data_IF_512746720108
#
_entry.id   IF_512746720108
#
_cell.length_a   1.000
_cell.length_b   1.000
_cell.length_c   1.000
_cell.angle_alpha   90.00
_cell.angle_beta   90.00
_cell.angle_gamma   90.00
#
_symmetry.space_group_name_H-M   'P 1'
#
loop_
_entity.id
_entity.type
_entity.pdbx_description
1 polymer ?
#
# COMPACT_ATOMS: atom_id res chain seq x y z
N UNK A 1 63.09 -47.05 -33.39
CA UNK A 1 62.58 -46.56 -31.93
C UNK A 1 61.50 -45.39 -31.83
N UNK A 2 60.79 -45.68 -31.89
CA UNK A 2 59.46 -44.64 -31.60
C UNK A 2 59.52 -44.50 -29.80
N UNK A 3 59.75 -42.98 -29.81
CA UNK A 3 59.88 -42.67 -28.32
C UNK A 3 58.60 -42.87 -27.70
N UNK A 4 59.22 -43.77 -26.59
CA UNK A 4 57.61 -43.53 -25.65
C UNK A 4 57.15 -42.18 -25.12
N UNK A 5 57.46 -41.22 -25.80
CA UNK A 5 56.58 -39.78 -25.80
C UNK A 5 55.54 -39.50 -26.68
N UNK A 6 55.30 -40.00 -27.35
CA UNK A 6 53.91 -40.56 -28.42
C UNK A 6 52.60 -40.68 -28.23
N UNK A 7 52.53 -41.48 -26.88
CA UNK A 7 51.00 -42.40 -26.01
C UNK A 7 50.53 -41.64 -24.96
N UNK A 8 49.38 -40.91 -24.70
CA UNK A 8 48.96 -40.21 -24.12
C UNK A 8 48.24 -41.47 -23.06
N UNK A 9 48.10 -41.86 -21.78
CA UNK A 9 47.75 -42.89 -21.17
C UNK A 9 46.81 -42.10 -19.67
N UNK A 10 45.84 -43.31 -19.73
CA UNK A 10 44.59 -42.49 -18.62
C UNK A 10 45.29 -43.66 -17.23
N UNK A 11 44.61 -43.76 -16.36
CA UNK A 11 45.26 -44.13 -15.02
C UNK A 11 45.53 -45.71 -14.93
N UNK A 12 44.19 -46.15 -15.40
CA UNK A 12 44.20 -47.60 -15.78
C UNK A 12 44.85 -48.44 -17.26
N UNK A 13 45.85 -47.63 -17.43
CA UNK A 13 46.88 -47.48 -18.46
C UNK A 13 46.04 -47.81 -19.55
N UNK A 14 45.06 -47.68 -20.18
CA UNK A 14 44.70 -47.43 -21.37
C UNK A 14 45.19 -46.35 -22.61
N UNK A 15 45.76 -46.42 -23.29
CA UNK A 15 46.69 -45.27 -24.38
C UNK A 15 46.07 -44.80 -25.67
N UNK A 16 46.14 -43.83 -26.13
CA UNK A 16 46.12 -43.18 -27.40
C UNK A 16 47.29 -42.44 -28.20
N UNK A 17 47.73 -43.07 -29.54
CA UNK A 17 48.59 -42.10 -29.86
C UNK A 17 48.07 -40.14 -29.96
N UNK A 18 48.89 -39.34 -29.93
CA UNK A 18 48.80 -37.92 -30.68
C UNK A 18 47.35 -37.44 -30.94
N UNK A 19 47.27 -37.96 -31.99
CA UNK A 19 46.35 -37.54 -33.16
C UNK A 19 45.00 -38.30 -33.14
N UNK A 20 44.87 -39.66 -32.13
CA UNK A 20 43.56 -39.66 -31.74
C UNK A 20 43.22 -38.93 -30.58
N UNK A 21 44.25 -38.78 -29.37
CA UNK A 21 43.84 -37.73 -28.61
C UNK A 21 43.00 -36.92 -28.69
N UNK A 22 43.88 -35.79 -29.79
CA UNK A 22 43.08 -34.72 -29.86
C UNK A 22 41.90 -35.04 -30.59
N UNK A 23 41.76 -36.05 -31.38
CA UNK A 23 40.64 -36.05 -32.23
C UNK A 23 39.49 -36.46 -31.30
N UNK A 24 40.07 -37.13 -30.22
CA UNK A 24 38.63 -37.54 -28.98
C UNK A 24 38.53 -36.19 -28.32
N UNK A 25 39.50 -35.64 -28.01
CA UNK A 25 39.18 -34.64 -27.19
C UNK A 25 38.14 -33.42 -27.68
N UNK A 26 38.58 -33.34 -29.17
CA UNK A 26 37.48 -32.25 -30.03
C UNK A 26 36.31 -32.52 -30.40
N UNK A 27 36.28 -34.26 -30.63
CA UNK A 27 34.65 -34.70 -30.35
C UNK A 27 34.06 -34.74 -29.46
N UNK A 28 34.43 -34.91 -28.14
CA UNK A 28 34.13 -35.01 -27.01
C UNK A 28 33.44 -33.18 -26.14
N UNK A 29 34.51 -32.62 -27.12
CA UNK A 29 33.99 -31.05 -26.53
C UNK A 29 33.77 -30.06 -27.14
N UNK A 30 32.62 -30.75 -28.07
CA UNK A 30 31.79 -30.50 -29.47
C UNK A 30 30.53 -30.95 -29.22
N UNK A 31 30.08 -32.22 -28.49
CA UNK A 31 29.04 -32.24 -28.08
C UNK A 31 28.28 -31.09 -27.35
N UNK A 32 26.74 -31.43 -27.68
CA UNK A 32 25.34 -30.65 -26.61
C UNK A 32 25.72 -30.26 -25.10
N UNK A 33 25.47 -29.40 -24.68
CA UNK A 33 25.52 -29.26 -23.86
C UNK A 33 25.22 -30.01 -22.34
N UNK A 34 23.84 -30.72 -22.38
CA UNK A 34 23.46 -31.81 -22.14
C UNK A 34 24.59 -32.60 -21.79
N UNK A 35 25.42 -33.19 -22.55
CA UNK A 35 25.85 -34.33 -22.68
C UNK A 35 27.43 -33.83 -21.69
N UNK A 36 27.81 -32.41 -22.27
CA UNK A 36 28.93 -31.83 -21.38
C UNK A 36 28.82 -31.68 -19.92
N UNK A 37 27.49 -31.40 -19.20
CA UNK A 37 26.77 -31.26 -18.22
C UNK A 37 26.96 -32.35 -17.37
N UNK A 38 26.72 -33.70 -17.84
CA UNK A 38 27.14 -34.96 -17.16
C UNK A 38 28.55 -35.12 -16.70
N UNK A 39 29.27 -34.89 -17.63
CA UNK A 39 30.64 -34.28 -17.17
C UNK A 39 31.43 -32.96 -16.69
N UNK A 40 30.48 -31.99 -16.23
CA UNK A 40 31.01 -31.11 -15.91
C UNK A 40 31.96 -30.31 -17.19
N UNK A 41 31.78 -30.40 -18.20
CA UNK A 41 32.95 -30.17 -19.70
C UNK A 41 34.37 -31.17 -19.61
N UNK A 42 34.56 -32.28 -18.89
CA UNK A 42 35.68 -32.75 -18.56
C UNK A 42 35.77 -33.74 -19.36
N UNK A 43 36.82 -34.07 -20.25
CA UNK A 43 37.36 -35.91 -21.25
C UNK A 43 38.07 -36.60 -20.64
N UNK A 44 36.85 -37.79 -20.54
CA UNK A 44 37.18 -38.97 -20.09
C UNK A 44 37.81 -40.24 -21.33
N UNK A 45 38.49 -40.79 -20.51
CA UNK A 45 38.74 -42.21 -21.22
C UNK A 45 38.14 -42.89 -22.59
N UNK A 46 38.20 -43.02 -24.02
CA UNK A 46 37.57 -43.19 -24.67
C UNK A 46 36.96 -44.82 -24.52
N UNK A 47 37.27 -45.42 -23.98
CA UNK A 47 36.30 -46.63 -22.72
C UNK A 47 35.80 -46.27 -21.96
N UNK A 48 35.64 -44.73 -21.26
CA UNK A 48 34.37 -44.36 -20.43
C UNK A 48 33.28 -44.33 -21.27
N UNK A 49 33.28 -44.22 -22.79
CA UNK A 49 31.77 -43.87 -23.15
C UNK A 49 31.11 -45.04 -23.29
N UNK A 50 30.18 -44.72 -23.97
CA UNK A 50 28.73 -46.21 -23.99
C UNK A 50 28.84 -46.87 -24.98
N UNK A 51 30.07 -46.55 -25.94
CA UNK A 51 30.22 -47.55 -27.44
C UNK A 51 30.72 -48.70 -26.62
N UNK A 52 31.42 -48.79 -25.14
CA UNK A 52 32.06 -50.00 -24.59
C UNK A 52 31.41 -50.61 -23.68
N UNK A 53 30.16 -52.01 -24.04
CA UNK A 53 29.32 -52.13 -23.31
C UNK A 53 29.83 -52.81 -22.18
N UNK A 54 31.05 -53.64 -22.26
CA UNK A 54 31.75 -54.84 -21.48
C UNK A 54 32.46 -54.15 -20.23
N UNK A 55 32.84 -53.36 -20.43
CA UNK A 55 34.22 -52.84 -19.60
C UNK A 55 34.20 -51.46 -19.34
N UNK A 56 33.51 -50.27 -18.53
CA UNK A 56 33.66 -48.56 -18.67
C UNK A 56 35.13 -48.59 -17.39
N UNK A 57 35.69 -47.74 -18.65
CA UNK A 57 36.86 -47.28 -18.00
C UNK A 57 36.45 -46.41 -16.17
N UNK A 58 37.10 -46.78 -15.16
CA UNK A 58 36.51 -45.35 -14.20
C UNK A 58 37.88 -44.64 -13.90
N UNK A 59 38.89 -44.67 -14.75
CA UNK A 59 39.67 -43.50 -14.41
C UNK A 59 39.19 -42.23 -14.67
N UNK A 60 39.93 -41.63 -13.93
CA UNK A 60 39.63 -39.87 -13.68
C UNK A 60 39.67 -39.39 -15.20
N UNK A 61 39.05 -38.66 -15.01
CA UNK A 61 39.15 -37.21 -16.41
C UNK A 61 40.44 -36.96 -16.87
N UNK A 62 41.04 -36.74 -17.96
CA UNK A 62 42.05 -36.25 -18.22
C UNK A 62 42.21 -34.46 -18.02
N UNK A 63 43.73 -34.90 -16.92
CA UNK A 63 43.60 -33.21 -16.47
C UNK A 63 44.06 -31.44 -17.27
N UNK A 64 42.93 -30.78 -17.08
CA UNK A 64 43.51 -29.90 -18.14
C UNK A 64 45.20 -29.22 -19.03
N UNK A 65 45.73 -29.32 -18.12
CA UNK A 65 47.58 -29.74 -18.28
C UNK A 65 47.63 -30.79 -19.25
N UNK A 66 47.15 -32.13 -18.83
CA UNK A 66 47.74 -32.64 -20.14
C UNK A 66 47.31 -32.65 -21.17
N UNK A 67 45.75 -31.85 -21.45
CA UNK A 67 45.52 -31.72 -22.98
C UNK A 67 46.11 -30.71 -23.64
N UNK A 68 46.58 -29.52 -22.68
CA UNK A 68 46.91 -28.35 -22.91
C UNK A 68 48.91 -28.43 -23.40
N UNK A 69 48.94 -30.04 -22.88
CA UNK A 69 50.68 -29.99 -23.55
C UNK A 69 50.44 -30.84 -25.11
N UNK A 70 49.33 -31.82 -25.16
CA UNK A 70 49.19 -32.61 -25.80
C UNK A 70 48.24 -32.41 -27.11
N UNK A 71 47.33 -31.74 -27.35
CA UNK A 71 46.36 -31.00 -27.92
C UNK A 71 46.76 -29.29 -28.67
N UNK A 72 46.26 -29.65 -29.92
CA UNK A 72 46.49 -28.34 -30.46
C UNK A 72 45.93 -26.99 -29.58
N UNK A 73 46.55 -25.96 -30.55
CA UNK A 73 45.82 -24.93 -29.61
C UNK A 73 44.07 -24.82 -30.13
N UNK A 74 43.43 -25.08 -31.28
CA UNK A 74 42.90 -25.45 -31.95
C UNK A 74 41.42 -26.36 -30.73
N UNK A 75 42.10 -27.55 -30.44
CA UNK A 75 41.35 -28.49 -29.78
C UNK A 75 41.48 -28.07 -28.58
N UNK A 76 42.73 -27.51 -27.50
CA UNK A 76 42.09 -26.87 -26.16
C UNK A 76 41.13 -25.68 -26.04
N UNK A 77 41.08 -25.14 -27.05
CA UNK A 77 39.82 -23.86 -27.02
C UNK A 77 38.74 -24.25 -27.08
N UNK A 78 38.64 -25.26 -28.00
CA UNK A 78 37.76 -26.28 -28.16
C UNK A 78 37.10 -27.38 -26.93
N UNK A 79 38.08 -27.68 -25.76
CA UNK A 79 37.98 -28.10 -24.62
C UNK A 79 37.73 -26.69 -23.82
N UNK A 80 38.33 -25.90 -23.57
CA UNK A 80 38.07 -24.73 -22.26
C UNK A 80 36.80 -24.19 -22.74
N UNK A 81 36.22 -23.57 -24.10
CA UNK A 81 34.58 -22.89 -24.38
C UNK A 81 33.96 -24.32 -23.91
N UNK A 82 34.03 -25.47 -23.57
CA UNK A 82 33.04 -26.52 -23.76
C UNK A 82 33.29 -26.20 -21.78
N UNK A 83 34.10 -26.14 -20.54
CA UNK A 83 34.08 -25.97 -20.31
C UNK A 83 33.25 -25.00 -19.26
N UNK A 84 33.99 -23.81 -20.07
CA UNK A 84 33.34 -22.48 -19.64
C UNK A 84 31.40 -22.54 -20.24
N UNK A 85 31.35 -22.98 -20.92
CA UNK A 85 29.43 -23.06 -21.73
C UNK A 85 29.18 -24.33 -20.09
N UNK A 86 29.51 -24.83 -19.83
CA UNK A 86 28.68 -25.90 -18.28
C UNK A 86 28.94 -24.72 -16.86
N UNK A 87 29.99 -23.93 -16.85
CA UNK A 87 30.00 -23.09 -15.89
C UNK A 87 29.17 -21.66 -16.29
N UNK A 88 28.98 -21.36 -17.23
CA UNK A 88 28.24 -20.80 -17.31
C UNK A 88 26.96 -20.94 -16.87
N UNK A 89 26.11 -22.18 -17.64
CA UNK A 89 24.76 -22.51 -17.62
C UNK A 89 25.08 -22.88 -16.24
N UNK A 90 25.74 -23.08 -15.28
CA UNK A 90 25.29 -23.39 -13.83
C UNK A 90 25.14 -22.15 -12.56
N UNK A 91 26.02 -20.96 -13.55
CA UNK A 91 26.00 -19.96 -12.71
C UNK A 91 24.69 -19.13 -13.36
N UNK A 92 24.23 -18.94 -14.68
CA UNK A 92 22.80 -18.36 -14.98
C UNK A 92 21.67 -19.35 -14.24
N UNK A 93 22.16 -20.77 -14.11
CA UNK A 93 20.60 -21.61 -13.26
C UNK A 93 21.18 -20.88 -11.47
N UNK A 94 22.12 -20.67 -10.96
CA UNK A 94 22.25 -20.08 -9.80
C UNK A 94 21.76 -18.97 -9.89
N UNK A 95 21.86 -18.16 -10.46
CA UNK A 95 21.42 -16.79 -10.91
C UNK A 95 19.86 -16.69 -10.68
N UNK A 96 19.46 -17.64 -11.42
CA UNK A 96 18.32 -17.30 -11.59
C UNK A 96 17.29 -17.56 -10.38
N UNK A 97 17.89 -18.56 -10.03
CA UNK A 97 17.28 -19.27 -8.45
C UNK A 97 17.14 -18.78 -7.52
N UNK A 98 17.98 -17.76 -7.33
CA UNK A 98 18.50 -16.35 -6.48
C UNK A 98 17.62 -15.16 -6.39
N UNK A 99 17.47 -15.03 -7.93
CA UNK A 99 16.57 -13.99 -8.57
C UNK A 99 14.93 -14.32 -7.81
N UNK A 100 14.46 -16.06 -8.10
CA UNK A 100 12.82 -16.36 -7.89
C UNK A 100 12.82 -16.54 -6.42
N UNK A 101 13.62 -16.64 -5.52
CA UNK A 101 13.53 -16.36 -3.92
C UNK A 101 13.75 -14.92 -3.46
N UNK A 102 14.24 -14.19 -4.44
CA UNK A 102 14.07 -12.70 -4.12
C UNK A 102 13.08 -12.02 -4.40
N UNK A 103 12.75 -12.42 -5.77
CA UNK A 103 11.00 -11.81 -5.83
C UNK A 103 9.67 -12.42 -4.99
N UNK A 104 10.21 -13.77 -4.32
CA UNK A 104 8.92 -14.38 -3.63
C UNK A 104 9.26 -13.42 -2.19
N UNK A 105 10.11 -13.33 -1.91
CA UNK A 105 10.43 -12.34 -0.66
C UNK A 105 9.64 -10.90 -0.99
N UNK A 106 9.91 -9.90 -2.10
CA UNK A 106 9.15 -8.95 -2.01
C UNK A 106 8.41 -8.94 -2.25
N UNK A 107 7.37 -9.82 -2.92
CA UNK A 107 6.01 -10.13 -3.21
C UNK A 107 4.77 -10.31 -2.28
N UNK A 108 5.62 -10.94 -1.02
CA UNK A 108 5.38 -11.33 0.46
C UNK A 108 5.41 -10.10 1.25
N UNK A 109 6.56 -9.86 1.35
CA UNK A 109 6.63 -8.37 2.11
C UNK A 109 5.37 -6.91 1.77
N UNK A 110 5.33 -6.81 0.04
CA UNK A 110 4.13 -6.08 -0.47
C UNK A 110 3.23 -6.40 0.19
N UNK A 111 2.62 -7.67 0.08
CA UNK A 111 1.45 -8.14 0.16
C UNK A 111 1.36 -7.91 1.41
N UNK A 112 2.05 -8.00 2.36
CA UNK A 112 1.72 -7.95 4.10
C UNK A 112 1.50 -6.28 4.11
N UNK A 113 2.05 -5.48 3.32
CA UNK A 113 2.14 -3.81 3.33
C UNK A 113 0.91 -3.95 2.58
N UNK A 114 0.45 -4.32 1.80
CA UNK A 114 -0.99 -3.98 1.01
C UNK A 114 -2.20 -4.69 1.86
N UNK A 115 -2.24 -5.08 2.64
CA UNK A 115 -3.23 -5.44 3.61
C UNK A 115 -2.95 -4.73 5.01
N UNK A 116 -1.97 -4.33 5.25
CA UNK A 116 -2.11 -3.41 6.49
C UNK A 116 -2.18 -2.06 6.01
N UNK A 117 -2.15 -1.57 4.60
CA UNK A 117 -2.40 -0.36 4.24
C UNK A 117 -4.22 -0.51 4.10
N UNK A 118 -4.23 -1.51 3.30
CA UNK A 118 -6.00 -1.60 3.53
C UNK A 118 -6.71 -1.95 4.71
N UNK A 119 -6.80 -2.12 5.72
CA UNK A 119 -7.12 -2.23 7.44
C UNK A 119 -7.06 -1.01 7.84
N UNK A 120 -5.93 -0.16 7.65
CA UNK A 120 -5.36 1.17 8.19
C UNK A 120 -6.79 2.02 7.51
N UNK A 121 -7.11 2.05 6.09
CA UNK A 121 -7.13 3.11 5.20
C UNK A 121 -9.30 2.89 5.83
N UNK A 122 -9.52 1.11 5.35
CA UNK A 122 -11.05 1.10 6.36
C UNK A 122 -11.31 1.69 8.08
N UNK A 123 -10.40 1.42 8.76
CA UNK A 123 -10.64 1.81 9.80
C UNK A 123 -10.83 2.99 10.03
N UNK A 124 -9.66 4.15 9.30
CA UNK A 124 -9.95 5.05 9.51
C UNK A 124 -11.17 5.69 8.40
N UNK A 125 -11.37 5.81 7.31
CA UNK A 125 -12.46 6.36 6.26
C UNK A 125 -13.51 5.58 6.83
N UNK A 126 -14.10 4.30 7.28
CA UNK A 126 -15.43 3.76 7.35
C UNK A 126 -15.62 3.61 8.66
N UNK A 127 -14.65 3.82 9.58
CA UNK A 127 -15.43 3.36 11.24
C UNK A 127 -14.69 4.82 11.99
N UNK A 128 -13.70 5.55 12.04
CA UNK A 128 -13.04 6.53 12.96
C UNK A 128 -13.70 7.56 12.15
N UNK A 129 -14.15 7.69 10.55
CA UNK A 129 -14.56 8.97 10.45
C UNK A 129 -15.86 9.10 10.38
N UNK A 130 -16.52 10.16 11.08
CA UNK A 130 -18.36 10.07 10.93
C UNK A 130 -18.74 10.95 10.04
N UNK A 131 -19.39 9.75 9.16
CA UNK A 131 -19.79 10.33 7.39
C UNK A 131 -20.93 10.06 7.65
N UNK A 132 -21.97 10.32 6.43
CA UNK A 132 -22.78 10.13 5.90
C UNK A 132 -23.11 8.83 5.33
N UNK A 133 -23.64 8.15 5.99
CA UNK A 133 -24.12 6.37 5.89
C UNK A 133 -24.94 6.38 3.86
N UNK A 134 -25.05 7.54 3.13
CA UNK A 134 -25.47 6.97 2.03
C UNK A 134 -24.49 6.59 0.84
N UNK A 135 -24.06 5.51 0.57
CA UNK A 135 -23.57 5.17 -0.75
C UNK A 135 -22.66 5.62 -1.64
N UNK A 136 -23.22 6.58 -2.25
CA UNK A 136 -23.09 7.78 -3.18
C UNK A 136 -22.69 9.08 -2.92
N UNK A 137 -22.59 9.47 -1.13
CA UNK A 137 -22.45 10.60 -0.70
C UNK A 137 -20.96 10.01 0.02
N UNK A 138 -20.99 9.53 1.24
CA UNK A 138 -20.21 9.09 1.98
C UNK A 138 -19.23 10.73 2.67
N UNK A 139 -19.93 11.97 2.72
CA UNK A 139 -19.24 13.09 3.12
C UNK A 139 -18.98 13.05 4.64
N UNK A 140 -18.20 13.20 5.33
CA UNK A 140 -17.57 13.52 6.57
C UNK A 140 -18.40 14.55 7.04
N UNK A 141 -19.08 14.41 8.64
CA UNK A 141 -19.55 15.37 9.44
C UNK A 141 -18.45 15.96 9.79
N UNK A 142 -18.72 17.19 10.09
CA UNK A 142 -17.89 18.23 10.35
C UNK A 142 -18.53 18.64 11.88
N UNK A 143 -19.65 19.15 11.76
CA UNK A 143 -19.99 20.06 12.79
C UNK A 143 -21.35 19.81 13.48
N UNK A 144 -20.93 19.58 15.24
CA UNK A 144 -22.23 19.48 16.04
C UNK A 144 -23.02 20.49 16.74
N UNK A 145 -24.77 20.29 16.19
CA UNK A 145 -25.53 21.68 16.28
C UNK A 145 -26.28 21.37 17.66
N UNK A 146 -26.17 19.92 18.37
CA UNK A 146 -26.70 19.86 20.13
C UNK A 146 -27.49 18.46 19.56
N UNK A 147 -27.70 18.49 18.32
CA UNK A 147 -29.28 17.58 17.96
C UNK A 147 -28.63 15.98 17.46
N UNK A 148 -29.06 14.84 17.66
CA UNK A 148 -28.50 13.91 17.67
C UNK A 148 -28.75 13.26 16.23
N UNK A 149 -29.99 13.82 15.47
CA UNK A 149 -30.28 13.39 14.38
C UNK A 149 -29.95 14.23 13.52
N UNK A 150 -28.34 13.68 12.86
CA UNK A 150 -27.40 13.84 11.73
C UNK A 150 -28.23 14.49 10.75
N UNK A 151 -28.21 15.87 10.05
CA UNK A 151 -28.31 15.55 8.72
C UNK A 151 -27.33 15.73 7.50
N UNK A 152 -27.12 15.22 6.40
CA UNK A 152 -25.56 15.48 5.70
C UNK A 152 -26.20 17.16 4.87
N UNK A 153 -25.12 17.48 4.91
CA UNK A 153 -25.23 18.94 3.95
C UNK A 153 -25.08 18.73 2.84
N UNK A 154 -24.76 17.81 1.91
CA UNK A 154 -24.63 17.64 0.40
C UNK A 154 -26.11 16.94 0.19
N UNK A 155 -26.38 15.80 0.55
CA UNK A 155 -27.23 14.63 -0.10
C UNK A 155 -28.74 14.97 0.90
N UNK A 156 -28.88 15.74 2.29
CA UNK A 156 -29.69 15.96 3.16
C UNK A 156 -30.69 14.66 3.59
N UNK A 157 -29.67 13.66 3.55
CA UNK A 157 -30.09 12.29 4.05
C UNK A 157 -29.89 12.52 5.74
N UNK A 158 -31.16 12.49 6.32
CA UNK A 158 -31.02 12.46 7.99
C UNK A 158 -30.52 10.92 8.34
N UNK A 159 -29.83 10.51 9.47
CA UNK A 159 -29.31 9.72 10.01
C UNK A 159 -28.62 9.80 11.38
N UNK A 160 -28.78 8.93 12.10
CA UNK A 160 -28.73 8.95 13.35
C UNK A 160 -27.08 8.92 14.23
N UNK A 161 -26.91 9.37 15.01
CA UNK A 161 -25.12 9.64 15.58
C UNK A 161 -24.89 8.63 16.15
N UNK A 162 -26.18 8.15 16.87
CA UNK A 162 -25.70 6.51 17.71
C UNK A 162 -25.00 5.79 16.70
N UNK A 163 -26.23 5.36 15.65
CA UNK A 163 -25.42 4.18 15.45
C UNK A 163 -25.35 4.13 13.97
N UNK A 164 -25.37 5.37 13.33
CA UNK A 164 -25.00 5.90 11.31
C UNK A 164 -26.20 5.04 10.79
N UNK A 165 -27.32 4.93 11.38
CA UNK A 165 -28.09 4.04 10.45
C UNK A 165 -29.02 5.31 9.48
N UNK A 166 -28.81 5.08 8.07
CA UNK A 166 -29.33 5.22 7.40
C UNK A 166 -31.02 5.75 7.63
N UNK A 167 -31.77 7.30 7.80
CA UNK A 167 -32.97 7.24 8.15
C UNK A 167 -34.05 8.45 7.04
N UNK A 168 -33.41 8.40 5.86
CA UNK A 168 -33.99 8.94 5.01
C UNK A 168 -34.10 10.82 5.12
N UNK A 169 -35.20 11.49 5.68
CA UNK A 169 -34.90 12.85 5.49
C UNK A 169 -34.90 12.92 7.28
N UNK A 170 -35.30 12.71 8.38
CA UNK A 170 -35.67 13.10 9.37
C UNK A 170 -34.49 11.78 10.10
N UNK A 171 -34.40 11.71 11.30
CA UNK A 171 -33.95 10.29 12.37
C UNK A 171 -34.13 10.82 13.52
N UNK A 172 -35.39 11.46 13.93
CA UNK A 172 -35.73 12.10 15.21
C UNK A 172 -36.65 10.57 15.42
N UNK A 173 -37.57 10.07 14.82
CA UNK A 173 -38.11 8.61 15.20
C UNK A 173 -37.39 7.70 15.30
N UNK A 174 -36.61 7.79 14.48
CA UNK A 174 -35.47 6.14 14.94
C UNK A 174 -34.65 6.38 16.15
N UNK A 175 -34.05 7.84 16.68
CA UNK A 175 -33.18 7.92 18.34
C UNK A 175 -34.53 7.66 19.37
N UNK A 176 -35.98 8.00 19.34
CA UNK A 176 -36.51 7.27 20.25
C UNK A 176 -36.74 5.76 20.49
N UNK A 177 -36.14 4.99 19.39
CA UNK A 177 -36.40 3.43 19.41
C UNK A 177 -34.92 2.65 19.05
N UNK A 178 -33.76 4.22 19.22
CA UNK A 178 -32.32 3.44 19.35
C UNK A 178 -31.73 2.96 20.40
N UNK A 179 -31.36 1.46 20.46
CA UNK A 179 -31.02 0.57 21.32
C UNK A 179 -29.51 1.77 22.15
N UNK A 180 -28.59 2.15 21.39
CA UNK A 180 -27.73 2.90 21.65
C UNK A 180 -28.01 3.95 22.24
N UNK A 181 -28.98 4.91 21.84
CA UNK A 181 -29.51 5.86 22.34
C UNK A 181 -29.85 6.12 23.40
N UNK A 182 -30.53 4.77 24.09
CA UNK A 182 -31.22 4.15 25.47
C UNK A 182 -29.92 4.08 26.15
N UNK A 183 -29.16 3.04 25.30
CA UNK A 183 -27.89 2.90 26.11
C UNK A 183 -27.14 4.17 27.20
N UNK A 184 -26.96 4.94 26.12
CA UNK A 184 -26.34 6.19 26.48
C UNK A 184 -26.74 6.99 27.15
N UNK A 185 -28.07 7.35 27.37
CA UNK A 185 -28.94 7.88 28.01
C UNK A 185 -29.01 7.52 29.65
N UNK A 186 -29.32 6.02 29.72
CA UNK A 186 -28.75 5.16 30.92
C UNK A 186 -27.72 5.59 31.57
N UNK A 187 -26.59 5.45 31.06
CA UNK A 187 -25.20 5.47 31.54
C UNK A 187 -25.13 7.21 32.22
N UNK A 188 -25.57 8.20 31.28
CA UNK A 188 -25.40 9.56 31.64
C UNK A 188 -26.82 9.56 33.21
N UNK A 189 -27.77 9.09 32.89
CA UNK A 189 -28.58 9.13 34.22
C UNK A 189 -27.86 8.58 35.42
N UNK A 190 -26.76 7.63 35.40
CA UNK A 190 -26.03 6.56 36.43
C UNK A 190 -24.69 7.73 37.02
N UNK A 191 -24.13 8.59 36.51
CA UNK A 191 -23.20 9.10 36.14
C UNK A 191 -24.01 11.16 36.55
N UNK A 192 -24.74 11.22 36.42
CA UNK A 192 -25.35 12.59 36.50
C UNK A 192 -25.74 13.01 38.15
N UNK A 193 -25.45 11.83 38.78
CA UNK A 193 -26.53 11.33 40.54
C UNK A 193 -27.47 12.26 40.70
N UNK A 194 -28.21 12.84 39.23
CA UNK A 194 -29.13 14.24 39.79
C UNK A 194 -30.35 13.84 38.60
N UNK A 195 -31.72 13.92 38.41
CA UNK A 195 -32.65 13.94 37.59
C UNK A 195 -32.54 15.57 36.63
N UNK A 196 -31.46 15.26 36.12
CA UNK A 196 -31.02 16.73 34.70
C UNK A 196 -32.41 15.60 33.44
N UNK A 197 -33.31 16.18 34.28
CA UNK A 197 -34.51 15.98 32.86
C UNK A 197 -33.73 16.72 31.47
N UNK A 198 -32.99 16.22 31.13
CA UNK A 198 -32.99 17.09 29.75
C UNK A 198 -34.43 17.19 28.89
N UNK A 199 -34.64 18.72 29.04
CA UNK A 199 -35.74 19.14 28.55
C UNK A 199 -36.29 19.02 27.08
N UNK A 200 -36.24 17.66 26.49
CA UNK A 200 -36.47 17.22 25.35
C UNK A 200 -37.25 17.83 24.49
N UNK A 201 -38.14 19.12 24.73
CA UNK A 201 -39.11 19.70 23.90
C UNK A 201 -40.53 19.11 23.30
N UNK A 202 -40.89 17.96 23.38
CA UNK A 202 -41.93 17.12 22.89
C UNK A 202 -40.49 15.90 22.42
N UNK A 203 -39.85 16.09 21.70
CA UNK A 203 -39.04 15.20 21.24
C UNK A 203 -38.55 13.87 21.90
N UNK A 204 -37.90 13.19 21.50
CA UNK A 204 -37.66 11.50 21.97
C UNK A 204 -36.84 11.78 23.23
N UNK A 205 -36.44 11.15 24.09
CA UNK A 205 -34.82 10.81 25.10
C UNK A 205 -34.18 10.62 24.37
N UNK A 206 -32.68 11.34 24.30
CA UNK A 206 -31.97 10.97 23.60
C UNK A 206 -31.44 11.98 22.52
N UNK A 207 -32.28 12.75 21.89
CA UNK A 207 -32.33 13.36 20.48
C UNK A 207 -31.69 14.81 20.96
N UNK A 208 -31.65 15.41 22.01
CA UNK A 208 -30.56 16.42 22.47
C UNK A 208 -29.60 16.01 23.21
N UNK A 209 -28.14 16.83 22.55
CA UNK A 209 -26.97 16.28 23.66
C UNK A 209 -26.01 17.29 23.32
N UNK A 210 -25.25 17.79 24.44
CA UNK A 210 -24.15 18.80 24.76
C UNK A 210 -23.46 17.70 24.13
N UNK A 211 -22.15 18.56 23.34
CA UNK A 211 -20.82 17.78 22.47
C UNK A 211 -20.27 16.95 23.37
N UNK A 212 -20.40 16.94 25.00
CA UNK A 212 -19.43 15.47 26.14
C UNK A 212 -20.31 14.65 25.58
N UNK A 213 -21.68 14.44 25.18
CA UNK A 213 -22.20 13.18 25.18
C UNK A 213 -22.38 12.88 23.79
N UNK A 214 -22.20 13.37 22.79
CA UNK A 214 -21.64 13.48 21.44
C UNK A 214 -20.55 12.41 21.17
N UNK A 215 -19.34 13.46 21.64
CA UNK A 215 -18.43 12.71 21.77
C UNK A 215 -18.19 11.23 22.28
N UNK A 216 -18.96 10.79 23.83
CA UNK A 216 -19.04 10.00 24.26
C UNK A 216 -19.52 8.61 23.17
N UNK A 217 -20.83 9.37 22.61
CA UNK A 217 -21.58 8.15 21.95
C UNK A 217 -20.87 7.66 20.80
N UNK A 218 -19.80 8.47 20.46
CA UNK A 218 -19.20 8.50 19.19
C UNK A 218 -17.51 7.72 19.24
N UNK A 219 -17.14 7.79 20.23
CA UNK A 219 -16.32 7.07 20.97
C UNK A 219 -16.80 5.49 21.13
N UNK A 220 -18.24 5.30 21.84
CA UNK A 220 -18.50 3.92 21.86
C UNK A 220 -18.69 3.29 20.37
N UNK A 221 -19.53 4.27 19.74
CA UNK A 221 -19.46 3.76 18.04
C UNK A 221 -18.63 2.88 17.73
N UNK A 222 -17.23 4.12 17.62
CA UNK A 222 -15.67 3.50 17.03
C UNK A 222 -15.96 2.37 17.35
N UNK A 223 -15.60 2.15 18.53
CA UNK A 223 -15.07 1.06 19.95
C UNK A 223 -15.76 -0.91 19.24
N UNK A 224 -16.90 -0.43 19.43
CA UNK A 224 -18.20 -1.42 18.65
C UNK A 224 -17.53 -1.91 17.52
N UNK A 225 -17.91 -0.36 16.55
CA UNK A 225 -17.76 -1.31 15.18
C UNK A 225 -16.31 -1.50 15.16
N UNK A 226 -15.25 -1.14 15.41
CA UNK A 226 -13.92 -1.70 15.17
C UNK A 226 -13.72 -3.41 16.00
N UNK A 227 -14.45 -3.51 16.90
CA UNK A 227 -14.24 -4.65 17.25
C UNK A 227 -15.02 -5.40 16.50
N UNK A 228 -16.22 -5.53 15.98
CA UNK A 228 -16.88 -5.97 15.08
C UNK A 228 -15.90 -6.50 13.65
N UNK A 229 -15.47 -5.45 13.32
CA UNK A 229 -14.53 -5.51 12.00
C UNK A 229 -12.88 -6.35 12.28
N UNK A 230 -12.71 -5.93 13.20
CA UNK A 230 -11.54 -7.02 13.93
C UNK A 230 -11.48 -8.31 14.95
N UNK A 231 -13.16 -8.69 14.34
CA UNK A 231 -13.18 -10.03 15.26
C UNK A 231 -12.75 -10.93 15.18
N UNK A 232 -12.48 -11.53 13.59
CA UNK A 232 -11.86 -12.52 13.41
C UNK A 232 -10.43 -12.25 12.86
N UNK A 233 -9.17 -11.15 13.46
CA UNK A 233 -7.91 -11.18 13.29
C UNK A 233 -7.31 -11.73 14.18
N UNK A 234 -5.93 -12.25 14.02
CA UNK A 234 -5.01 -12.72 15.16
C UNK A 234 -4.65 -11.24 15.74
N UNK A 235 -4.30 -12.08 16.92
CA UNK A 235 -3.81 -10.47 18.26
C UNK A 235 -2.55 -10.07 17.57
N UNK A 236 -1.53 -10.34 16.59
CA UNK A 236 -0.57 -10.45 16.63
C UNK A 236 -0.77 -8.85 15.03
N UNK A 237 -2.07 -9.65 14.02
CA UNK A 237 -2.23 -8.73 13.37
C UNK A 237 -3.17 -7.46 13.44
N UNK A 238 -3.54 -7.95 15.04
CA UNK A 238 -4.57 -6.56 15.76
C UNK A 238 -3.69 -5.95 16.11
N UNK A 239 -2.26 -6.11 16.84
CA UNK A 239 -1.40 -4.96 17.37
C UNK A 239 -0.55 -4.35 16.36
N UNK A 240 -0.54 -5.28 15.00
CA UNK A 240 0.82 -4.25 13.83
C UNK A 240 -0.54 -3.05 13.63
N UNK A 241 -2.04 -3.56 13.23
CA UNK A 241 -3.12 -2.54 12.93
C UNK A 241 -2.89 -1.51 13.92
N UNK A 242 -3.25 -1.45 15.25
CA UNK A 242 -3.50 -0.78 16.33
C UNK A 242 -2.04 0.61 16.55
N UNK A 243 -0.61 -0.37 16.32
CA UNK A 243 0.37 0.38 15.85
C UNK A 243 0.49 1.38 15.29
N UNK A 244 -0.03 1.05 14.06
CA UNK A 244 -0.22 1.80 12.64
C UNK A 244 -1.44 2.51 12.58
N UNK A 245 -2.04 2.98 13.32
CA UNK A 245 -3.23 3.71 13.66
C UNK A 245 -3.19 4.92 15.31
N UNK A 246 -1.59 4.67 15.95
CA UNK A 246 -1.78 5.28 17.12
C UNK A 246 -2.44 6.54 17.51
N UNK A 247 -1.96 7.59 16.27
CA UNK A 247 -1.91 8.77 15.99
C UNK A 247 -3.34 9.21 15.63
N UNK A 248 -4.56 8.19 15.19
CA UNK A 248 -5.46 8.67 14.74
C UNK A 248 -6.75 8.38 15.96
N UNK A 249 -5.80 7.14 16.57
CA UNK A 249 -6.30 6.70 18.02
C UNK A 249 -6.85 7.50 19.44
N UNK A 250 -5.14 8.70 19.33
CA UNK A 250 -4.93 9.41 20.08
C UNK A 250 -6.10 10.82 19.90
N UNK A 251 -5.75 11.11 18.68
CA UNK A 251 -6.70 12.21 18.39
C UNK A 251 -8.22 11.90 18.91
N UNK A 252 -8.84 10.80 18.66
CA UNK A 252 -10.03 10.18 19.23
C UNK A 252 -10.34 9.91 20.53
N UNK A 253 -9.07 9.95 21.49
CA UNK A 253 -9.18 9.77 22.57
C UNK A 253 -9.65 7.90 22.99
N UNK A 254 -9.15 7.18 22.17
CA UNK A 254 -9.31 6.07 22.11
C UNK A 254 -7.72 5.35 22.62
N UNK A 255 -7.74 4.34 23.36
CA UNK A 255 -6.65 3.41 23.69
C UNK A 255 -6.23 1.81 23.34
N UNK A 256 -5.47 1.25 23.13
CA UNK A 256 -5.48 -0.03 22.38
C UNK A 256 -6.11 -0.81 23.46
N UNK A 257 -6.03 -0.37 25.04
CA UNK A 257 -7.02 -1.32 25.93
C UNK A 257 -8.23 -1.22 25.59
N UNK A 258 -8.68 -0.09 25.36
CA UNK A 258 -9.94 0.13 24.98
C UNK A 258 -10.75 -0.90 23.90
N UNK A 259 -9.95 -0.63 22.42
CA UNK A 259 -10.22 -1.36 21.75
C UNK A 259 -10.21 -3.01 21.67
N UNK A 260 -8.95 -3.67 22.51
CA UNK A 260 -9.36 -4.62 22.93
C UNK A 260 -10.37 -5.52 24.29
N UNK A 261 -10.83 -4.69 24.93
CA UNK A 261 -11.85 -4.73 26.03
C UNK A 261 -13.14 -4.72 25.07
N UNK A 262 -13.17 -4.03 24.37
CA UNK A 262 -14.53 -4.16 23.23
C UNK A 262 -14.55 -5.46 22.32
N UNK A 263 -13.65 -5.55 21.63
CA UNK A 263 -13.36 -7.15 21.04
C UNK A 263 -14.07 -8.20 22.39
N UNK A 264 -13.08 -8.25 23.16
CA UNK A 264 -13.32 -9.04 24.38
C UNK A 264 -15.03 -9.19 25.07
N UNK A 265 -15.15 -8.26 25.15
CA UNK A 265 -17.10 -7.77 25.50
C UNK A 265 -17.76 -8.45 23.88
N UNK A 266 -17.19 -8.46 23.52
CA UNK A 266 -18.19 -8.87 21.75
C UNK A 266 -17.49 -10.11 21.57
N UNK A 267 -16.31 -10.91 21.73
CA UNK A 267 -16.49 -12.41 22.02
C UNK A 267 -17.30 -12.89 23.22
N UNK A 268 -17.41 -12.47 24.31
CA UNK A 268 -18.15 -12.86 25.36
C UNK A 268 -19.17 -11.88 26.09
N UNK A 269 -20.37 -11.90 25.70
CA UNK A 269 -22.11 -10.95 25.94
C UNK A 269 -22.01 -10.78 27.18
N UNK A 270 -21.57 -10.46 28.36
CA UNK A 270 -22.02 -10.23 29.09
C UNK A 270 -23.85 -10.92 29.55
N UNK A 271 -24.07 -12.05 30.36
CA UNK A 271 -25.96 -12.00 30.17
C UNK A 271 -26.44 -11.22 30.69
N UNK A 272 -27.12 -10.67 29.77
CA UNK A 272 -28.19 -9.84 30.37
C UNK A 272 -28.57 -9.56 31.57
N UNK A 273 -28.50 -8.87 32.33
CA UNK A 273 -29.20 -9.21 34.26
C UNK A 273 -30.54 -9.68 33.74
N UNK A 274 -30.82 -10.61 34.61
CA UNK A 274 -32.46 -11.25 34.11
C UNK A 274 -33.49 -9.89 35.12
N UNK A 275 -34.22 -9.61 34.33
CA UNK A 275 -35.12 -8.39 34.42
C UNK A 275 -35.53 -8.97 36.07
N UNK A 276 -35.50 -8.11 37.20
CA UNK A 276 -35.66 -8.24 38.46
C UNK A 276 -37.54 -8.77 38.52
N UNK A 277 -38.03 -9.82 38.54
CA UNK A 277 -39.55 -10.03 38.87
C UNK A 277 -40.32 -9.01 38.87
N UNK A 278 -41.05 -8.04 38.32
CA UNK A 278 -41.57 -7.11 38.37
C UNK A 278 -42.42 -7.32 39.85
N UNK A 279 -42.60 -6.30 40.80
CA UNK A 279 -42.69 -5.59 42.27
C UNK A 279 -44.60 -6.41 41.97
N UNK A 280 -44.58 -7.62 42.42
CA UNK A 280 -45.96 -8.58 42.68
C UNK A 280 -47.16 -6.41 42.23
N UNK A 281 -47.97 -7.01 41.14
CA UNK A 281 -48.99 -6.19 41.42
C UNK A 281 -50.23 -5.96 42.45
N UNK A 282 -49.90 -4.62 43.31
CA UNK A 282 -50.44 -4.96 44.42
C UNK A 282 -52.25 -4.98 43.77
N UNK A 283 -53.19 -6.16 43.69
CA UNK A 283 -54.15 -6.37 43.34
C UNK A 283 -55.41 -5.12 43.06
N UNK A 284 -55.78 -4.97 41.93
CA UNK A 284 -56.39 -4.05 41.54
C UNK A 284 -57.57 -3.31 42.51
N UNK A 285 -57.39 -2.20 42.89
CA UNK A 285 -58.29 -1.85 43.89
C UNK A 285 -59.86 -2.27 42.84
N UNK A 286 -61.14 -2.69 43.66
CA UNK A 286 -62.09 -3.16 42.89
C UNK A 286 -63.04 -2.29 42.18
N UNK A 287 -63.27 -2.20 41.30
CA UNK A 287 -63.65 -1.40 40.56
C UNK A 287 -65.04 -0.81 40.76
N UNK A 288 -64.88 0.51 41.00
CA UNK A 288 -66.34 1.20 40.91
C UNK A 288 -67.10 1.42 39.41
N UNK A 289 -68.24 1.31 39.78
CA UNK A 289 -68.93 1.53 38.35
C UNK A 289 -68.83 2.45 37.29
N UNK A 290 -69.43 1.92 35.90
CA UNK A 290 -68.96 2.93 34.54
C UNK A 290 -69.74 4.53 34.47
N UNK A 291 -69.09 5.44 34.71
CA UNK A 291 -69.78 6.55 34.11
C UNK A 291 -69.94 6.80 32.74
N UNK A 292 -70.92 6.67 32.57
CA UNK A 292 -71.02 6.86 30.67
C UNK A 292 -71.04 8.48 30.65
N UNK A 293 -69.56 8.44 29.63
CA UNK A 293 -68.71 9.54 29.24
C UNK A 293 -69.60 9.74 27.61
N UNK A 294 -70.60 10.76 27.39
CA UNK A 294 -70.87 11.14 26.39
C UNK A 294 -69.61 11.85 25.23
N UNK A 295 -69.32 11.39 24.34
CA UNK A 295 -68.33 12.39 22.95
C UNK A 295 -68.58 13.34 22.97
N UNK A 296 -67.37 14.45 22.71
CA UNK A 296 -67.75 16.08 22.32
C UNK A 296 -67.63 15.29 20.86
N UNK A 297 -68.50 16.47 19.96
CA UNK A 297 -68.22 16.80 18.36
C UNK A 297 -66.96 16.82 18.17
N UNK A 298 -66.40 16.10 16.78
CA UNK A 298 -64.79 16.29 16.31
C UNK A 298 -65.41 17.94 15.84
N UNK A 299 -64.75 19.19 15.88
CA UNK A 299 -64.45 20.48 15.13
C UNK A 299 -63.44 20.64 14.54
N UNK A 300 -62.92 20.54 13.15
CA UNK A 300 -61.90 20.52 12.86
C UNK A 300 -61.18 21.91 12.90
N UNK A 301 -59.63 21.92 13.22
CA UNK A 301 -58.77 22.61 12.90
C UNK A 301 -58.54 23.70 12.30
N UNK A 302 -58.53 25.33 11.68
CA UNK A 302 -58.46 25.81 10.86
C UNK A 302 -56.84 25.72 10.56
N UNK A 303 -56.52 25.50 8.94
CA UNK A 303 -55.15 25.73 8.37
C UNK A 303 -54.66 27.38 8.18
N UNK A 304 -53.72 27.07 9.39
CA UNK A 304 -52.76 28.42 9.68
C UNK A 304 -51.92 28.19 8.39
N UNK A 305 -51.92 29.12 7.06
CA UNK A 305 -50.90 28.85 6.18
C UNK A 305 -49.55 30.14 7.21
N UNK A 306 -48.52 29.57 7.52
CA UNK A 306 -47.76 30.71 7.44
C UNK A 306 -46.56 31.48 6.41
N UNK A 307 -46.34 31.84 6.21
CA UNK A 307 -45.35 32.96 4.89
C UNK A 307 -44.02 32.11 5.33
N UNK A 308 -43.48 31.89 3.97
CA UNK A 308 -41.74 31.53 3.64
C UNK A 308 -40.80 32.77 4.01
N UNK A 309 -40.09 32.31 5.14
CA UNK A 309 -39.02 33.44 5.07
C UNK A 309 -38.26 33.46 4.03
N UNK A 310 -38.22 34.91 3.54
CA UNK A 310 -37.52 35.83 2.40
C UNK A 310 -35.28 35.12 3.04
N UNK A 311 -35.16 34.55 1.92
CA UNK A 311 -33.47 34.36 2.32
C UNK A 311 -33.09 35.81 1.42
N UNK A 312 -32.05 36.04 2.45
CA UNK A 312 -31.35 37.41 2.04
C UNK A 312 -30.05 36.77 1.40
N UNK A 313 -29.53 37.09 0.16
CA UNK A 313 -28.43 36.99 -0.68
C UNK A 313 -27.12 36.90 0.01
N UNK A 314 -26.68 36.11 0.65
CA UNK A 314 -25.11 36.03 1.17
C UNK A 314 -24.09 37.04 -0.22
N UNK A 315 -23.56 37.80 0.11
CA UNK A 315 -22.45 38.26 -1.00
C UNK A 315 -21.70 37.47 -1.34
N UNK A 316 -21.54 37.08 -2.34
CA UNK A 316 -20.27 36.09 -3.12
C UNK A 316 -18.79 36.35 -2.56
N UNK A 317 -18.43 35.33 -1.85
CA UNK A 317 -16.79 35.96 -1.45
C UNK A 317 -15.78 35.83 -2.18
N UNK A 318 -15.06 36.61 -2.32
CA UNK A 318 -14.55 37.07 -3.81
C UNK A 318 -13.02 35.93 -2.84
N UNK A 319 -12.30 35.33 -3.73
CA UNK A 319 -11.34 34.85 -3.33
C UNK A 319 -9.87 35.67 -3.86
N UNK A 320 -9.06 35.98 -2.95
CA UNK A 320 -8.08 37.18 -3.01
C UNK A 320 -7.14 36.57 -4.18
N UNK A 321 -7.11 37.71 -5.29
CA UNK A 321 -6.25 37.12 -6.23
C UNK A 321 -4.36 36.77 -5.96
N UNK A 322 -4.13 37.03 -5.05
CA UNK A 322 -3.12 36.54 -4.17
C UNK A 322 -3.11 35.05 -3.52
N UNK A 323 -4.24 34.68 -3.71
CA UNK A 323 -4.12 32.94 -3.50
C UNK A 323 -4.63 32.06 -4.63
N UNK A 324 -4.82 32.59 -5.51
CA UNK A 324 -4.98 31.90 -7.34
C UNK A 324 -3.47 31.90 -7.46
N UNK A 325 -2.69 33.05 -7.62
CA UNK A 325 -1.21 32.99 -8.01
C UNK A 325 -0.42 32.14 -6.96
N UNK A 326 -0.81 31.63 -5.82
CA UNK A 326 0.20 30.91 -4.97
C UNK A 326 -0.78 29.39 -5.13
N UNK A 327 -1.65 29.09 -5.58
CA UNK A 327 -1.91 27.78 -6.35
C UNK A 327 -1.22 27.52 -7.26
N UNK A 328 -0.89 28.57 -8.31
CA UNK A 328 -0.72 28.32 -9.67
C UNK A 328 0.88 28.13 -9.78
N UNK A 329 1.44 29.10 -8.58
CA UNK A 329 2.96 28.52 -8.24
C UNK A 329 3.06 26.95 -7.76
N UNK A 330 2.05 26.58 -7.35
CA UNK A 330 2.28 24.91 -6.13
C UNK A 330 1.70 24.03 -7.54
N UNK A 331 1.33 24.19 -8.50
CA UNK A 331 0.76 23.57 -9.22
C UNK A 331 1.78 23.46 -10.34
N UNK A 332 2.19 24.59 -10.45
CA UNK A 332 3.80 24.69 -11.68
C UNK A 332 4.72 23.77 -10.59
N UNK A 333 5.05 23.80 -9.49
CA UNK A 333 6.30 23.32 -8.71
C UNK A 333 5.80 21.35 -8.90
N UNK A 334 4.65 21.47 -8.64
CA UNK A 334 3.80 19.69 -9.08
C UNK A 334 4.37 19.19 -10.31
N UNK A 335 4.19 19.90 -10.85
CA UNK A 335 4.20 19.45 -12.54
C UNK A 335 5.90 19.67 -12.62
N UNK A 336 6.51 20.61 -12.50
CA UNK A 336 7.88 20.02 -12.57
C UNK A 336 8.42 19.49 -11.54
N UNK A 337 8.11 18.75 -10.62
CA UNK A 337 8.55 17.39 -9.70
C UNK A 337 7.94 16.42 -10.52
N UNK A 338 6.55 16.09 -10.88
CA UNK A 338 6.23 15.05 -11.60
C UNK A 338 7.25 14.77 -13.33
N UNK A 339 7.71 15.66 -13.85
CA UNK A 339 8.27 15.54 -14.88
C UNK A 339 9.83 14.81 -14.47
N UNK A 340 10.12 15.58 -13.32
CA UNK A 340 11.40 14.95 -12.96
C UNK A 340 11.68 13.63 -12.23
N UNK A 341 10.49 13.13 -11.79
CA UNK A 341 10.36 11.56 -10.81
C UNK A 341 9.82 10.69 -12.87
N UNK A 342 8.99 11.05 -13.49
CA UNK A 342 9.00 10.58 -14.69
C UNK A 342 10.74 10.40 -15.49
N UNK A 343 11.53 11.14 -15.37
CA UNK A 343 12.93 10.85 -16.14
C UNK A 343 13.62 9.85 -15.37
N UNK A 344 13.69 9.95 -13.41
CA UNK A 344 14.51 9.22 -13.16
C UNK A 344 14.02 7.65 -13.30
N UNK A 345 12.33 7.71 -13.64
CA UNK A 345 12.23 6.02 -13.43
C UNK A 345 13.16 5.88 -14.85
N UNK A 346 12.25 7.01 -16.19
CA UNK A 346 13.03 6.39 -17.47
C UNK A 346 14.71 5.87 -17.54
N UNK A 347 15.25 6.57 -17.07
CA UNK A 347 16.84 6.25 -16.58
C UNK A 347 17.27 5.33 -15.85
N UNK A 348 16.18 5.14 -14.88
CA UNK A 348 16.28 3.80 -13.88
C UNK A 348 15.90 2.51 -14.45
N UNK A 349 14.85 2.51 -15.60
CA UNK A 349 14.56 1.89 -16.66
C UNK A 349 15.26 0.73 -17.80
N UNK A 350 16.00 2.09 -18.28
CA UNK A 350 17.30 1.98 -19.36
C UNK A 350 18.54 1.42 -18.93
N UNK A 351 18.85 1.79 -17.56
CA UNK A 351 20.04 1.32 -16.93
C UNK A 351 19.87 -0.35 -16.69
N UNK A 352 18.84 -1.00 -16.34
CA UNK A 352 18.18 -2.23 -16.56
C UNK A 352 17.96 -2.84 -17.72
N UNK A 353 18.16 -2.29 -18.70
CA UNK A 353 18.18 -2.41 -20.28
C UNK A 353 19.52 -2.84 -21.07
N UNK A 354 20.61 -2.32 -20.63
CA UNK A 354 21.79 -1.68 -20.97
C UNK A 354 22.41 -3.16 -21.12
N UNK A 355 22.99 -4.12 -20.30
CA UNK A 355 23.50 -5.01 -20.46
C UNK A 355 23.26 -6.61 -21.45
N UNK A 356 22.31 -6.13 -21.98
CA UNK A 356 21.92 -7.09 -22.91
C UNK A 356 21.99 -6.56 -24.45
N UNK A 357 22.64 -5.42 -24.72
CA UNK A 357 21.89 -4.77 -26.41
C UNK A 357 23.78 -4.78 -26.58
N UNK A 358 24.81 -4.43 -25.67
CA UNK A 358 26.23 -5.14 -25.85
C UNK A 358 26.40 -6.46 -26.62
N UNK A 359 26.13 -7.35 -26.01
CA UNK A 359 26.16 -8.86 -26.53
C UNK A 359 25.82 -8.94 -27.64
N UNK A 360 24.52 -8.42 -28.25
CA UNK A 360 24.07 -8.67 -29.43
C UNK A 360 24.15 -7.72 -30.85
N UNK A 361 25.25 -6.88 -30.76
CA UNK A 361 26.13 -5.91 -31.56
C UNK A 361 27.31 -6.41 -32.16
N UNK A 362 27.91 -7.35 -31.19
CA UNK A 362 29.30 -7.97 -31.75
C UNK A 362 28.90 -9.31 -32.72
N UNK A 363 27.61 -9.44 -33.19
CA UNK A 363 27.20 -11.07 -33.94
C UNK A 363 26.81 -10.35 -35.56
N UNK A 364 26.77 -9.14 -35.86
CA UNK A 364 26.19 -8.78 -37.14
C UNK A 364 26.86 -7.84 -38.35
N UNK A 365 28.34 -7.62 -38.10
CA UNK A 365 29.41 -7.01 -38.86
C UNK A 365 30.39 -7.25 -38.85
N UNK A 366 29.74 -8.35 -40.33
CA UNK A 366 30.29 -9.79 -41.30
C UNK A 366 30.11 -9.34 -42.60
N UNK A 367 30.36 -8.13 -43.57
CA UNK A 367 30.39 -7.86 -44.71
C UNK A 367 31.10 -6.53 -44.93
N UNK A 368 32.26 -7.12 -45.85
CA UNK A 368 33.26 -5.65 -47.03
C UNK A 368 33.08 -4.40 -46.80
N UNK A 369 33.85 -3.92 -45.99
CA UNK A 369 34.59 -2.69 -45.96
C UNK A 369 35.55 -2.24 -45.50
N UNK A 370 37.01 -1.71 -46.30
CA UNK A 370 37.81 -1.33 -45.52
C UNK A 370 38.23 -0.55 -44.26
N UNK A 371 39.11 -1.17 -43.62
CA UNK A 371 39.63 -0.72 -42.13
C UNK A 371 39.36 0.65 -41.99
N UNK A 372 38.51 1.39 -41.28
CA UNK A 372 38.48 2.67 -40.98
C UNK A 372 39.29 2.32 -39.40
N UNK A 373 40.06 2.63 -39.22
CA UNK A 373 41.00 2.95 -37.72
C UNK A 373 39.58 3.36 -36.87
N UNK A 374 39.17 2.86 -35.83
CA UNK A 374 38.04 3.18 -35.28
C UNK A 374 39.06 3.05 -33.81
N UNK A 375 39.78 4.04 -33.36
CA UNK A 375 40.36 3.94 -32.18
C UNK A 375 39.22 3.98 -31.14
N UNK A 376 39.15 2.68 -30.79
CA UNK A 376 38.59 2.87 -29.08
C UNK A 376 39.05 3.81 -27.83
N UNK A 377 38.17 4.46 -27.36
CA UNK A 377 38.67 4.89 -26.46
C UNK A 377 39.20 3.81 -25.28
N UNK A 378 41.10 4.49 -25.20
CA UNK A 378 41.45 3.82 -23.92
C UNK A 378 40.36 3.78 -22.81
N UNK A 379 40.27 2.44 -22.05
CA UNK A 379 39.16 2.27 -20.91
C UNK A 379 39.46 2.93 -19.74
N UNK A 380 40.66 3.95 -19.96
CA UNK A 380 41.07 4.43 -18.69
C UNK A 380 40.72 5.96 -19.04
N UNK A 381 40.45 6.38 -19.87
CA UNK A 381 39.51 7.70 -20.18
C UNK A 381 38.02 7.93 -19.93
N UNK A 382 37.26 6.97 -20.16
CA UNK A 382 35.93 6.11 -19.46
C UNK A 382 35.83 6.16 -17.85
N UNK A 383 37.03 5.94 -17.54
CA UNK A 383 36.75 5.58 -15.69
C UNK A 383 36.97 7.30 -14.94
N UNK A 384 37.88 8.03 -15.84
CA UNK A 384 37.80 9.33 -15.72
C UNK A 384 37.07 9.72 -15.54
N UNK A 385 36.44 10.13 -16.80
CA UNK A 385 35.11 10.68 -17.09
C UNK A 385 33.70 10.41 -15.89
N UNK A 386 33.47 8.96 -15.58
CA UNK A 386 32.75 8.28 -14.61
C UNK A 386 33.42 9.09 -13.48
N UNK A 387 34.19 8.79 -12.79
CA UNK A 387 34.64 9.30 -11.80
C UNK A 387 34.67 11.10 -11.79
N UNK A 388 34.92 11.76 -12.45
CA UNK A 388 34.68 13.47 -12.80
C UNK A 388 33.30 13.64 -12.55
N UNK A 389 32.23 12.59 -12.89
CA UNK A 389 30.59 13.02 -12.98
C UNK A 389 30.27 12.75 -11.73
N UNK A 390 31.09 11.42 -11.00
CA UNK A 390 30.58 11.24 -9.41
C UNK A 390 31.23 12.37 -8.36
N UNK A 391 32.36 13.05 -8.80
CA UNK A 391 32.98 14.17 -7.81
C UNK A 391 32.04 15.40 -8.10
N UNK A 392 31.73 15.23 -9.04
CA UNK A 392 30.82 16.63 -9.39
C UNK A 392 29.41 16.68 -8.40
N UNK A 393 28.81 15.52 -8.68
CA UNK A 393 27.51 15.23 -8.20
C UNK A 393 27.54 15.53 -6.62
N UNK A 394 28.37 14.80 -5.63
CA UNK A 394 29.16 14.85 -4.58
C UNK A 394 28.93 16.38 -4.25
N UNK A 395 30.32 17.01 -5.13
CA UNK A 395 30.19 18.72 -4.63
C UNK A 395 28.76 19.84 -4.42
N UNK A 396 27.74 18.73 -5.34
CA UNK A 396 27.21 19.94 -5.51
C UNK A 396 25.72 19.07 -4.08
N UNK A 397 26.00 18.30 -4.03
CA UNK A 397 25.20 18.25 -2.86
C UNK A 397 25.98 18.34 -1.44
N UNK A 398 26.74 18.37 -0.93
CA UNK A 398 27.69 19.08 -0.15
C UNK A 398 27.29 20.46 -0.23
N UNK A 399 26.86 21.20 -1.56
CA UNK A 399 26.84 22.91 -1.08
C UNK A 399 25.18 22.91 -1.06
N UNK A 400 24.28 22.03 -1.26
CA UNK A 400 23.07 22.25 -0.96
C UNK A 400 22.98 22.04 0.24
N UNK A 401 23.51 21.02 1.01
CA UNK A 401 23.87 21.00 2.56
C UNK A 401 24.19 21.90 3.02
N UNK A 402 25.01 22.79 2.93
CA UNK A 402 26.18 23.91 3.61
C UNK A 402 24.83 24.94 3.39
N UNK A 403 24.23 25.10 2.12
CA UNK A 403 23.27 26.00 1.94
C UNK A 403 21.63 25.73 3.14
N UNK A 404 21.23 24.62 3.56
CA UNK A 404 20.51 24.21 4.18
C UNK A 404 20.98 24.65 5.55
N UNK A 405 21.96 23.94 5.83
CA UNK A 405 22.79 24.80 7.42
C UNK A 405 22.69 26.32 7.68
N UNK A 406 23.00 26.68 6.58
CA UNK A 406 22.80 28.62 6.46
C UNK A 406 21.54 29.09 6.70
N UNK A 407 20.46 28.29 5.77
CA UNK A 407 19.17 28.72 5.83
C UNK A 407 19.02 28.73 7.37
N UNK A 408 19.17 27.18 8.28
CA UNK A 408 18.82 27.39 9.64
C UNK A 408 19.30 27.72 10.49
N UNK A 409 20.60 28.23 10.07
CA UNK A 409 20.84 29.40 11.44
C UNK A 409 20.57 30.17 11.03
N UNK A 410 19.76 31.06 10.32
CA UNK A 410 19.25 32.45 9.54
C UNK A 410 18.04 32.18 10.26
N UNK A 411 17.28 30.94 9.98
CA UNK A 411 16.07 31.37 10.44
C UNK A 411 15.56 30.52 11.72
N UNK A 412 16.35 29.77 12.41
CA UNK A 412 16.29 29.02 13.56
C UNK A 412 15.28 28.14 13.12
N UNK A 413 15.60 27.04 13.92
CA UNK A 413 14.30 25.63 13.82
C UNK A 413 13.09 25.98 13.49
N UNK A 414 12.30 25.68 12.66
CA UNK A 414 11.09 25.54 12.18
C UNK A 414 10.18 25.45 13.12
N UNK A 415 10.68 24.16 14.31
CA UNK A 415 9.58 23.63 14.78
C UNK A 415 9.07 24.38 16.26
N UNK A 416 10.05 25.95 16.12
CA UNK A 416 9.51 26.79 17.08
C UNK A 416 8.16 27.74 17.15
N UNK A 417 7.57 27.89 15.51
CA UNK A 417 6.98 28.47 15.26
C UNK A 417 5.41 28.25 15.52
N UNK A 418 5.24 29.20 16.89
CA UNK A 418 3.82 28.97 17.45
C UNK A 418 2.54 29.20 16.65
N UNK A 419 1.42 28.51 15.76
CA UNK A 419 0.86 29.30 15.20
C UNK A 419 -0.12 30.37 16.35
N UNK A 420 -0.08 31.42 15.58
CA UNK A 420 -1.26 32.51 16.15
C UNK A 420 -2.44 31.99 16.16
N UNK A 421 -3.51 32.71 16.77
CA UNK A 421 -5.01 32.38 16.51
C UNK A 421 -4.99 32.77 14.82
N UNK A 422 -5.63 31.70 14.15
CA UNK A 422 -5.89 32.11 12.94
C UNK A 422 -7.45 32.22 13.08
N UNK A 423 -7.90 33.29 12.19
CA UNK A 423 -9.61 33.34 12.03
C UNK A 423 -10.17 32.46 11.07
N UNK A 424 -10.59 32.11 11.17
CA UNK A 424 -11.36 30.95 10.13
C UNK A 424 -12.09 31.77 9.11
N UNK A 425 -11.83 31.24 7.90
CA UNK A 425 -12.23 31.53 6.45
C UNK A 425 -13.41 30.44 5.92
N UNK A 426 -14.31 30.47 5.45
CA UNK A 426 -14.85 29.03 4.98
C UNK A 426 -15.05 29.14 3.38
N UNK A 427 -14.82 28.16 3.21
CA UNK A 427 -14.55 27.71 1.63
C UNK A 427 -16.33 27.20 0.82
N UNK A 428 -16.22 27.40 -0.11
CA UNK A 428 -17.29 27.69 -0.98
C UNK A 428 -16.80 26.81 -2.22
N UNK A 429 -17.56 25.79 -2.70
CA UNK A 429 -17.46 24.72 -3.89
C UNK A 429 -17.85 25.85 -5.47
N UNK A 430 -17.19 25.69 -6.19
CA UNK A 430 -16.89 25.37 -7.49
C UNK A 430 -17.73 24.55 -8.14
N UNK A 431 -18.49 24.61 -9.17
CA UNK A 431 -19.16 24.38 -10.29
C UNK A 431 -18.37 24.07 -11.45
N UNK A 432 -18.71 23.64 -12.16
CA UNK A 432 -18.20 23.34 -13.49
C UNK A 432 -19.12 23.26 -14.81
N UNK A 433 -18.95 24.11 -15.43
CA UNK A 433 -20.17 23.92 -16.72
C UNK A 433 -19.21 24.01 -18.08
N UNK A 434 -19.26 23.23 -19.09
CA UNK A 434 -19.01 23.48 -20.00
C UNK A 434 -20.15 23.31 -20.78
N UNK A 435 -20.63 24.06 -21.94
CA UNK A 435 -20.88 24.14 -23.20
C UNK A 435 -20.16 24.97 -23.90
N UNK A 436 -19.67 24.03 -25.23
CA UNK A 436 -18.87 24.49 -26.09
C UNK A 436 -19.78 24.39 -27.45
N UNK A 437 -20.33 25.44 -28.17
CA UNK A 437 -20.95 24.94 -29.42
C UNK A 437 -20.36 26.53 -30.13
N UNK A 438 -20.13 26.56 -31.35
CA UNK A 438 -19.54 27.10 -32.33
C UNK A 438 -20.32 28.25 -33.14
N UNK A 439 -20.20 29.37 -33.33
CA UNK A 439 -21.52 29.75 -34.07
C UNK A 439 -21.08 29.85 -36.05
N UNK A 440 -22.14 29.36 -36.21
CA UNK A 440 -22.58 29.07 -38.11
C UNK A 440 -23.06 30.78 -38.56
N UNK A 441 -22.39 31.48 -39.00
CA UNK A 441 -23.20 32.57 -40.19
C UNK A 441 -23.17 32.22 -41.47
N UNK A 442 -24.28 33.35 -42.24
CA UNK A 442 -23.68 34.27 -42.82
C UNK A 442 -24.41 35.29 -42.27
#
# INVERSE_FOLDING_TARGET
SLSASQFVSCANGHALCETCFSTHVMTESTKAIADLKVRKGEVFCVRASEAFKDVKCDAKCFGARVIAVRCDDATFTAYQSARDKVKEEDLVKSAEEKMLKERERLEKETAAETKLREAREHVIEEIFTLRCPNELCKQAFVDFSGCMALTCSRCRTGFCAYCLKHCGHDAHAHIGHCNLAKEMVELEKKKAKSNVALTNRGHPPGTFANFSIFTASQRLRRLRDFAAYAKDWDDAWLTTVLDSIEVEMRDLQLTKDDVLSARKELANPKPKPKPKPAPRAAAPPRAAAPRRVVPPRAAAPPRVVAPAPRMVNAPRGHVPQELLRLIEIREREDRENNIRMERAQREQSDMVYLPNKVLLKKKVAGASGQPRQVVEPDDSEVVKRVLMESKKTAAAEQKKREQAVKLEQKFGPLENAVPGPSRQVKNAEVVSLLDDSPPERP
#
